data_IF_511855928763
#
_entry.id   IF_511855928763
#
_cell.length_a   1.000
_cell.length_b   1.000
_cell.length_c   1.000
_cell.angle_alpha   90.00
_cell.angle_beta   90.00
_cell.angle_gamma   90.00
#
_symmetry.space_group_name_H-M   'P 1'
#
loop_
_entity.id
_entity.type
_entity.pdbx_description
1 polymer ?
#
# COMPACT_ATOMS: atom_id res chain seq x y z
N UNK A 1 12.99 12.73 -6.88
CA UNK A 1 11.74 13.95 -6.42
C UNK A 1 10.69 14.07 -7.59
N UNK A 2 9.60 13.01 -6.67
CA UNK A 2 7.99 12.84 -7.41
C UNK A 2 6.76 12.85 -6.56
N UNK A 3 5.90 13.71 -7.41
CA UNK A 3 4.69 14.15 -6.87
C UNK A 3 3.91 13.92 -6.55
N UNK A 4 3.53 11.95 -6.71
CA UNK A 4 2.83 11.32 -5.86
C UNK A 4 3.73 10.47 -4.51
N UNK A 5 2.96 11.70 -3.58
CA UNK A 5 2.94 11.31 -2.21
C UNK A 5 3.02 10.07 -1.44
N UNK A 6 1.94 9.12 -2.01
CA UNK A 6 1.96 7.45 -2.01
C UNK A 6 3.29 6.97 -2.14
N UNK A 7 3.77 7.15 -3.61
CA UNK A 7 5.16 6.38 -4.11
C UNK A 7 6.31 6.85 -3.24
N UNK A 8 6.17 8.01 -2.93
CA UNK A 8 7.33 8.55 -1.69
C UNK A 8 7.37 7.82 -0.62
N UNK A 9 5.86 7.81 -0.02
CA UNK A 9 5.94 7.53 1.64
C UNK A 9 6.12 6.25 1.27
N UNK A 10 6.08 4.95 0.30
CA UNK A 10 6.53 3.76 0.03
C UNK A 10 7.64 3.66 -0.03
N UNK A 11 8.35 3.94 -0.36
CA UNK A 11 9.88 4.38 -0.77
C UNK A 11 10.48 4.26 0.81
N UNK A 12 10.37 5.54 1.20
CA UNK A 12 10.75 6.05 2.85
C UNK A 12 10.40 5.15 4.05
N UNK A 13 9.14 4.15 3.89
CA UNK A 13 8.82 2.89 4.85
C UNK A 13 9.56 2.17 4.17
N UNK A 14 9.93 1.23 3.11
CA UNK A 14 10.55 0.63 2.58
C UNK A 14 12.16 0.77 3.28
N UNK A 15 12.36 1.65 3.42
CA UNK A 15 13.95 1.84 3.23
C UNK A 15 14.20 1.99 5.15
N UNK A 16 13.66 2.67 5.36
CA UNK A 16 13.09 2.77 6.93
C UNK A 16 12.64 1.49 7.84
N UNK A 17 11.69 1.22 7.72
CA UNK A 17 11.05 -0.20 7.99
C UNK A 17 10.39 -0.91 7.78
N UNK A 18 11.50 -1.71 6.25
CA UNK A 18 11.37 -3.14 5.77
C UNK A 18 10.23 -4.06 6.10
N UNK A 19 10.89 -4.48 7.65
CA UNK A 19 9.83 -5.98 8.53
C UNK A 19 8.66 -5.27 8.60
N UNK A 20 8.74 -4.08 9.42
CA UNK A 20 7.17 -3.59 9.65
C UNK A 20 6.41 -3.70 8.32
N UNK A 21 6.98 -3.23 7.32
CA UNK A 21 5.84 -3.01 5.89
C UNK A 21 5.52 -4.67 5.61
N UNK A 22 6.58 -5.64 5.67
CA UNK A 22 6.79 -6.71 4.63
C UNK A 22 5.11 -7.70 5.49
N UNK A 23 5.16 -7.03 7.02
CA UNK A 23 4.81 -7.82 8.37
C UNK A 23 3.33 -7.54 8.14
N UNK A 24 2.80 -6.55 7.24
CA UNK A 24 1.59 -6.30 6.72
C UNK A 24 0.80 -7.21 6.08
N UNK A 25 1.46 -8.29 4.92
CA UNK A 25 1.54 -9.25 4.01
C UNK A 25 1.70 -10.48 4.55
N UNK A 26 1.72 -10.63 6.09
CA UNK A 26 2.21 -12.11 6.55
C UNK A 26 0.86 -13.38 6.52
N UNK A 27 -0.38 -12.25 6.68
CA UNK A 27 -1.43 -12.86 6.73
C UNK A 27 -2.39 -12.31 5.98
N UNK A 28 -2.60 -11.53 4.93
CA UNK A 28 -3.18 -10.80 4.03
C UNK A 28 -3.57 -11.98 2.77
N UNK A 29 -4.94 -11.83 2.88
CA UNK A 29 -5.94 -12.76 1.94
C UNK A 29 -6.07 -11.19 0.89
N UNK A 30 -5.66 -12.06 -0.36
CA UNK A 30 -5.69 -11.29 -1.65
C UNK A 30 -6.81 -11.76 -2.07
N UNK A 31 -8.16 -11.12 -2.28
CA UNK A 31 -9.38 -11.08 -3.03
C UNK A 31 -10.01 -9.65 -3.62
N UNK A 32 -10.84 -9.55 -4.63
CA UNK A 32 -11.39 -8.91 -5.16
C UNK A 32 -12.70 -7.78 -4.23
N UNK A 33 -12.66 -8.70 -3.44
CA UNK A 33 -13.77 -7.90 -2.14
C UNK A 33 -12.70 -6.66 -0.85
N UNK A 34 -11.31 -7.91 -1.04
CA UNK A 34 -10.31 -7.05 -0.12
C UNK A 34 -10.00 -5.31 -1.26
N UNK A 35 -9.27 -6.29 -2.33
CA UNK A 35 -8.93 -5.00 -3.26
C UNK A 35 -10.07 -3.52 -3.40
N UNK A 36 -11.66 -3.84 -3.57
CA UNK A 36 -12.39 -2.70 -3.80
C UNK A 36 -12.10 -2.53 -1.92
N UNK A 37 -12.41 -2.86 -1.11
CA UNK A 37 -12.01 -2.19 0.29
C UNK A 37 -10.68 -1.57 0.43
N UNK A 38 -9.53 -1.42 -0.11
CA UNK A 38 -8.70 -1.22 -0.03
C UNK A 38 -8.53 0.11 -0.94
N UNK A 39 -9.11 0.67 -2.06
CA UNK A 39 -9.59 1.40 -3.03
C UNK A 39 -10.78 2.13 -1.88
N UNK A 40 -11.64 1.73 -1.31
CA UNK A 40 -12.62 2.91 -0.58
C UNK A 40 -11.60 3.39 0.71
N UNK A 41 -10.62 2.73 1.04
CA UNK A 41 -10.00 2.79 2.59
C UNK A 41 -9.30 4.46 2.21
N UNK A 42 -9.69 5.52 2.69
CA UNK A 42 -9.08 6.67 2.92
C UNK A 42 -8.09 7.10 3.46
N UNK A 43 -7.03 7.47 2.69
CA UNK A 43 -5.37 6.96 2.70
C UNK A 43 -4.76 8.14 4.11
N UNK A 44 -5.45 9.17 4.50
CA UNK A 44 -5.25 9.96 5.34
C UNK A 44 -5.65 9.59 6.90
N UNK A 45 -6.46 8.33 7.16
CA UNK A 45 -6.27 7.89 8.29
C UNK A 45 -5.60 6.73 8.74
N UNK A 46 -4.95 6.52 8.11
CA UNK A 46 -3.60 5.85 7.84
C UNK A 46 -2.65 6.16 8.35
N UNK A 47 -1.52 5.11 9.21
CA UNK A 47 -0.04 5.50 9.44
C UNK A 47 0.68 5.51 8.12
N UNK A 48 1.95 5.62 8.13
CA UNK A 48 2.44 5.80 7.01
C UNK A 48 2.77 3.92 6.48
N UNK A 49 2.78 3.52 6.76
CA UNK A 49 2.79 2.06 7.07
C UNK A 49 2.07 1.38 6.34
N UNK A 50 0.82 1.97 6.85
CA UNK A 50 -0.36 1.01 6.12
C UNK A 50 -0.59 1.38 4.97
N UNK A 51 -0.44 3.01 4.81
CA UNK A 51 -0.54 3.37 3.43
C UNK A 51 0.19 3.24 1.92
N UNK A 52 1.70 2.79 2.88
CA UNK A 52 2.67 2.15 2.14
C UNK A 52 2.28 0.31 1.33
N UNK A 53 1.97 -0.20 1.86
CA UNK A 53 1.18 -1.22 2.16
C UNK A 53 0.03 -1.55 1.28
N UNK A 54 -0.90 -0.34 1.58
CA UNK A 54 -2.43 0.00 0.90
C UNK A 54 -1.64 0.49 -0.56
N UNK A 55 -1.09 1.24 -0.93
CA UNK A 55 -0.65 1.82 -2.06
C UNK A 55 0.27 0.61 -2.54
N UNK A 56 1.12 -0.30 -2.29
CA UNK A 56 1.56 -1.54 -2.79
C UNK A 56 0.94 -2.84 -3.09
N UNK A 57 -0.25 -3.14 -2.45
CA UNK A 57 -1.65 -3.95 -2.99
C UNK A 57 -2.07 -3.39 -3.99
N UNK A 58 -2.46 -2.21 -3.59
CA UNK A 58 -3.62 -1.59 -5.05
C UNK A 58 -2.61 -1.78 -6.36
N UNK A 59 -1.48 -1.22 -6.25
CA UNK A 59 -0.46 -1.36 -7.39
C UNK A 59 -0.23 -3.28 -7.72
N UNK A 60 -0.12 -3.46 -6.70
CA UNK A 60 0.50 -5.36 -7.64
C UNK A 60 -0.81 -6.18 -7.67
N UNK A 61 -1.97 -5.62 -7.74
CA UNK A 61 -2.90 -6.55 -8.02
C UNK A 61 -4.22 -5.61 -8.69
N UNK A 62 -3.76 -4.59 -9.29
CA UNK A 62 -4.52 -3.73 -10.33
C UNK A 62 -3.91 -4.16 -11.85
N UNK A 63 -4.67 -4.61 -12.58
CA UNK A 63 -4.98 -4.29 -14.07
C UNK A 63 -3.46 -3.41 -14.41
N UNK A 64 -2.43 -3.76 -15.09
CA UNK A 64 -1.11 -3.00 -15.55
C UNK A 64 -0.84 -2.20 -14.35
N UNK A 65 -1.11 -2.14 -13.22
CA UNK A 65 -0.52 -1.32 -12.25
C UNK A 65 -1.19 0.23 -12.25
N UNK A 66 -2.57 0.09 -12.97
CA UNK A 66 -3.24 1.46 -12.87
C UNK A 66 -4.61 1.41 -11.99
N UNK A 67 -4.44 1.98 -10.92
CA UNK A 67 -5.18 2.73 -9.95
C UNK A 67 -6.15 3.52 -9.69
#
# INVERSE_FOLDING_TARGET
>A
NDINGDLVTLYRVVQNHLEEFVRQFKWALSSRQVFEWQKMTRPETLTDIQRAARFFYLQHHAFAGKV
#
